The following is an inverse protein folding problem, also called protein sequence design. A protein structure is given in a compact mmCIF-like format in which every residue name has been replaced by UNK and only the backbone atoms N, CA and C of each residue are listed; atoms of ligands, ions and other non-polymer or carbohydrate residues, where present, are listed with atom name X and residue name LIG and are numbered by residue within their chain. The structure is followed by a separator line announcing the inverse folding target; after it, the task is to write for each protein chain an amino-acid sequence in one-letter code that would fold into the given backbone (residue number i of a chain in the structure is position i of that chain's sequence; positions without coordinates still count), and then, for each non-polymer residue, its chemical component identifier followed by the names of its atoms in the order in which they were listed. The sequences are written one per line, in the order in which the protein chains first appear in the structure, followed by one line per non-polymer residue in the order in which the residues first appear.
data_IF_598447396936
#
_entry.id   IF_598447396936
#
_cell.length_a   1.000
_cell.length_b   1.000
_cell.length_c   1.000
_cell.angle_alpha   90.00
_cell.angle_beta   90.00
_cell.angle_gamma   90.00
#
_symmetry.space_group_name_H-M   'P 1'
#
loop_
_entity.id
_entity.type
_entity.pdbx_description
1 polymer ?
#
# COMPACT_ATOMS: atom_id res chain seq x y z
N UNK A 1 72.91 -3.07 -35.77
CA UNK A 1 71.88 -4.48 -36.24
C UNK A 1 70.92 -4.30 -36.72
N UNK A 2 70.49 -3.99 -38.56
CA UNK A 2 69.28 -4.22 -38.97
C UNK A 2 68.01 -3.28 -37.77
N UNK A 3 67.45 -2.36 -38.56
CA UNK A 3 66.36 -2.63 -39.57
C UNK A 3 64.60 -2.73 -38.72
N UNK A 4 64.30 -1.96 -38.57
CA UNK A 4 62.77 -2.25 -39.36
C UNK A 4 61.98 -1.17 -38.82
N UNK A 5 61.54 -0.66 -39.91
CA UNK A 5 60.46 1.00 -40.39
C UNK A 5 59.02 -0.10 -39.66
N UNK A 6 58.38 0.30 -39.61
CA UNK A 6 56.90 0.45 -40.21
C UNK A 6 55.55 1.14 -39.58
N UNK A 7 55.87 2.44 -40.64
CA UNK A 7 54.27 3.26 -40.18
C UNK A 7 53.08 2.08 -41.02
N UNK A 8 51.77 1.79 -40.02
CA UNK A 8 50.61 1.57 -40.22
C UNK A 8 49.66 3.09 -40.19
N UNK A 9 49.12 3.81 -40.93
CA UNK A 9 47.99 4.42 -41.17
C UNK A 9 47.05 3.65 -42.16
N UNK A 10 45.72 2.84 -41.39
CA UNK A 10 44.96 3.28 -42.20
C UNK A 10 43.73 3.75 -41.66
N UNK A 11 42.61 4.56 -42.16
CA UNK A 11 41.69 5.21 -42.06
C UNK A 11 39.96 4.99 -42.21
N UNK A 12 39.44 5.07 -41.87
CA UNK A 12 38.16 4.97 -42.08
C UNK A 12 37.04 3.61 -41.59
N UNK A 13 35.85 3.86 -40.68
CA UNK A 13 34.80 4.22 -41.29
C UNK A 13 33.70 5.05 -40.22
N UNK A 14 33.22 6.11 -40.30
CA UNK A 14 31.74 6.46 -39.96
C UNK A 14 30.77 5.73 -39.95
N UNK A 15 30.18 5.34 -38.87
CA UNK A 15 28.70 4.74 -39.55
C UNK A 15 28.19 4.98 -38.22
N UNK A 16 27.49 6.68 -38.35
CA UNK A 16 26.00 6.83 -37.21
C UNK A 16 25.34 6.06 -37.25
N UNK A 17 24.28 5.43 -36.71
CA UNK A 17 23.53 4.65 -36.10
C UNK A 17 22.88 5.32 -34.57
N UNK A 18 21.33 6.53 -34.49
CA UNK A 18 20.75 6.33 -33.77
C UNK A 18 20.15 5.36 -32.84
N UNK A 19 20.43 5.14 -31.54
CA UNK A 19 19.88 4.63 -30.50
C UNK A 19 19.46 6.03 -28.83
N UNK A 20 17.91 5.81 -29.10
CA UNK A 20 17.69 6.53 -27.95
C UNK A 20 18.15 5.71 -26.81
N UNK A 21 18.75 6.09 -25.86
CA UNK A 21 19.15 5.36 -24.76
C UNK A 21 18.08 6.41 -23.88
N UNK A 22 16.70 5.12 -23.51
CA UNK A 22 16.09 4.77 -22.42
C UNK A 22 16.40 6.02 -21.16
N UNK A 23 16.01 6.98 -20.85
CA UNK A 23 15.30 7.80 -19.50
C UNK A 23 15.28 6.60 -18.56
N UNK A 24 16.43 6.33 -18.36
CA UNK A 24 16.62 5.19 -16.71
C UNK A 24 15.45 6.13 -15.58
N UNK A 25 14.15 5.55 -15.34
CA UNK A 25 13.47 6.29 -14.30
C UNK A 25 13.98 5.87 -13.30
N UNK A 26 14.42 6.34 -12.52
CA UNK A 26 15.43 6.03 -11.33
C UNK A 26 13.93 5.85 -10.86
N UNK A 27 13.31 4.31 -10.01
CA UNK A 27 12.02 4.30 -9.34
C UNK A 27 12.93 4.26 -8.05
N UNK A 28 13.10 5.76 -7.19
CA UNK A 28 13.75 6.36 -5.96
C UNK A 28 12.74 5.21 -4.95
N UNK A 29 13.29 4.36 -4.53
CA UNK A 29 13.28 3.73 -2.80
C UNK A 29 12.42 4.70 -2.18
N UNK A 30 11.31 5.16 -2.35
CA UNK A 30 10.86 5.62 -0.94
C UNK A 30 11.04 5.21 0.36
N UNK A 31 11.98 5.94 1.11
CA UNK A 31 12.21 5.17 2.47
C UNK A 31 10.80 5.14 3.56
N UNK A 32 9.65 5.06 3.32
CA UNK A 32 8.85 5.42 3.85
C UNK A 32 8.81 5.69 5.61
N UNK A 33 8.11 6.90 5.54
CA UNK A 33 8.06 8.07 6.76
C UNK A 33 7.09 7.48 8.10
N UNK A 34 7.70 6.44 9.27
CA UNK A 34 7.08 6.13 9.71
C UNK A 34 7.03 6.68 11.24
N UNK A 35 5.81 7.56 11.76
CA UNK A 35 6.44 7.71 13.07
C UNK A 35 4.89 7.15 13.85
N UNK A 36 5.57 6.54 15.02
CA UNK A 36 5.25 5.75 16.33
C UNK A 36 3.98 6.45 16.97
N UNK A 37 2.42 6.65 17.08
CA UNK A 37 1.80 6.94 17.95
C UNK A 37 1.25 6.39 19.36
N UNK A 38 0.97 6.91 20.65
CA UNK A 38 0.49 6.28 21.18
C UNK A 38 -1.16 5.39 21.09
N UNK A 39 -2.13 6.23 20.42
CA UNK A 39 -3.26 6.33 20.70
C UNK A 39 -4.14 6.94 18.77
N UNK A 40 -5.34 5.91 18.19
CA UNK A 40 -5.86 6.30 17.64
C UNK A 40 -6.53 8.23 17.52
N UNK A 41 -6.59 8.81 18.68
CA UNK A 41 -6.36 9.89 18.86
C UNK A 41 -5.44 11.29 18.08
N UNK A 42 -4.70 10.20 18.11
CA UNK A 42 -3.51 11.19 17.08
C UNK A 42 -3.70 11.77 15.60
N UNK A 43 -4.65 10.72 15.15
CA UNK A 43 -5.12 10.35 13.49
C UNK A 43 -5.91 12.39 13.58
N UNK A 44 -6.56 12.59 14.68
CA UNK A 44 -7.13 13.80 14.14
C UNK A 44 -6.66 14.97 13.51
N UNK A 45 -5.54 15.52 13.68
CA UNK A 45 -4.87 16.32 12.69
C UNK A 45 -5.25 15.83 11.22
N UNK A 46 -5.01 14.65 10.78
CA UNK A 46 -5.15 14.26 9.75
C UNK A 46 -6.57 14.15 9.14
N UNK A 47 -7.81 14.74 9.43
CA UNK A 47 -9.18 14.59 9.75
C UNK A 47 -9.76 13.10 9.63
N UNK A 48 -8.88 12.38 10.44
CA UNK A 48 -9.48 10.57 10.04
C UNK A 48 -9.81 10.54 12.06
N UNK A 49 -11.27 10.21 11.77
CA UNK A 49 -11.77 9.77 13.06
C UNK A 49 -11.01 8.64 13.69
N UNK A 50 -11.33 8.39 15.26
CA UNK A 50 -10.84 7.32 15.58
C UNK A 50 -10.92 5.95 15.64
N UNK A 51 -11.33 5.77 14.53
CA UNK A 51 -12.16 4.73 13.23
C UNK A 51 -10.80 3.61 13.19
N UNK A 52 -9.53 4.23 12.98
CA UNK A 52 -8.61 3.16 12.96
C UNK A 52 -7.65 2.78 14.06
N UNK A 53 -8.61 1.66 14.78
CA UNK A 53 -8.32 0.93 16.38
C UNK A 53 -8.33 -0.20 16.31
N UNK A 54 -7.58 -1.19 16.45
CA UNK A 54 -7.83 -2.66 16.58
C UNK A 54 -9.16 -3.18 16.73
N UNK A 55 -9.85 -4.19 15.86
CA UNK A 55 -11.01 -4.81 16.45
C UNK A 55 -11.50 -5.29 17.67
N UNK A 56 -12.59 -5.26 18.21
CA UNK A 56 -12.24 -6.92 19.76
C UNK A 56 -12.07 -7.96 19.36
N UNK A 57 -11.27 -8.31 20.30
CA UNK A 57 -10.55 -9.03 20.34
C UNK A 57 -9.07 -8.45 19.61
N UNK A 58 -8.44 -7.65 18.65
CA UNK A 58 -7.57 -7.16 18.41
C UNK A 58 -6.16 -6.94 19.49
N UNK A 59 -5.10 -7.87 19.37
CA UNK A 59 -4.03 -8.16 19.93
C UNK A 59 -2.76 -7.19 19.34
N UNK A 60 -1.72 -6.88 20.43
CA UNK A 60 -0.67 -5.87 20.28
C UNK A 60 -0.86 -5.08 19.29
N UNK A 61 -1.57 -4.13 19.78
CA UNK A 61 -2.14 -3.19 18.87
C UNK A 61 -0.90 -2.13 19.00
N UNK A 62 -0.54 -1.22 17.57
CA UNK A 62 0.23 -0.52 17.60
C UNK A 62 -0.08 0.86 16.36
N UNK A 63 0.26 1.94 17.01
CA UNK A 63 -0.17 2.93 15.89
C UNK A 63 0.56 4.02 15.37
N UNK A 64 0.35 4.27 13.95
CA UNK A 64 1.45 4.79 13.13
C UNK A 64 0.83 6.07 12.13
N UNK A 65 1.45 6.91 12.57
CA UNK A 65 1.54 8.10 11.35
C UNK A 65 2.31 7.66 9.89
N UNK A 66 2.06 7.25 8.88
CA UNK A 66 3.11 6.56 7.93
C UNK A 66 2.78 8.34 6.79
N UNK A 67 3.88 8.55 5.95
CA UNK A 67 3.99 9.83 5.08
C UNK A 67 3.09 10.74 5.39
N UNK A 68 3.07 11.48 6.69
CA UNK A 68 2.41 12.20 7.53
C UNK A 68 1.60 11.90 7.25
N UNK A 69 0.32 11.27 6.24
CA UNK A 69 -1.10 11.14 5.75
C UNK A 69 -2.00 10.09 5.59
N UNK A 70 -1.50 9.07 6.31
CA UNK A 70 -1.90 7.72 6.45
C UNK A 70 -1.95 7.30 7.97
N UNK A 71 -3.20 7.33 8.57
CA UNK A 71 -3.40 6.47 9.57
C UNK A 71 -2.94 4.86 9.18
N UNK A 72 -2.30 4.42 10.46
CA UNK A 72 -1.77 3.26 10.47
C UNK A 72 -2.25 2.84 11.53
N UNK A 73 -3.04 1.30 12.05
CA UNK A 73 -3.28 0.56 12.91
C UNK A 73 -2.51 -0.80 12.56
N UNK A 74 -1.50 -1.21 13.03
CA UNK A 74 -1.03 -3.21 12.84
C UNK A 74 -1.64 -3.96 14.36
N UNK A 75 -2.41 -4.85 14.11
CA UNK A 75 -2.34 -5.52 15.25
C UNK A 75 -2.73 -7.59 15.04
N UNK A 76 -2.31 -8.39 15.77
CA UNK A 76 -2.98 -9.40 15.29
C UNK A 76 -4.01 -9.82 16.01
N UNK A 77 -5.13 -10.90 14.90
CA UNK A 77 -6.32 -11.29 15.16
C UNK A 77 -6.00 -13.03 14.60
N UNK A 78 -6.61 -13.54 15.76
CA UNK A 78 -7.10 -14.84 15.35
C UNK A 78 -4.87 -15.59 15.06
N UNK A 79 -4.33 -15.36 15.41
CA UNK A 79 -2.67 -15.40 15.29
C UNK A 79 -1.85 -15.19 13.85
N UNK A 80 -3.20 -14.33 12.86
CA UNK A 80 -2.84 -13.64 12.22
C UNK A 80 -2.13 -12.30 12.17
N UNK A 81 -1.41 -11.65 11.34
CA UNK A 81 -1.00 -9.79 11.50
C UNK A 81 -1.86 -9.49 10.41
N UNK A 82 -2.32 -8.17 10.95
CA UNK A 82 -3.07 -7.43 9.58
C UNK A 82 -2.75 -6.17 9.87
N UNK A 83 -3.18 -5.40 8.90
CA UNK A 83 -2.79 -3.51 8.52
C UNK A 83 -3.82 -3.04 8.33
N UNK A 84 -4.34 -2.25 9.51
CA UNK A 84 -5.09 -1.06 8.72
C UNK A 84 -5.20 0.23 8.56
N UNK A 85 -5.63 0.77 7.66
CA UNK A 85 -4.80 1.89 6.84
C UNK A 85 -6.27 2.68 6.46
N UNK A 86 -5.71 4.35 6.97
CA UNK A 86 -6.64 5.41 6.34
C UNK A 86 -5.80 6.06 5.71
N UNK A 87 -6.95 6.93 4.86
CA UNK A 87 -6.27 8.18 4.42
C UNK A 87 -6.96 9.18 2.89
N UNK A 88 -6.82 10.37 3.32
CA UNK A 88 -7.94 11.19 2.63
C UNK A 88 -7.12 11.05 1.10
N UNK A 89 -6.04 10.66 0.80
CA UNK A 89 -5.37 10.56 -0.31
C UNK A 89 -5.10 9.37 -0.77
N UNK A 90 -6.08 8.48 -1.75
CA UNK A 90 -6.38 6.83 -2.40
C UNK A 90 -4.95 6.83 -2.74
N UNK A 91 -4.17 7.23 -3.44
CA UNK A 91 -2.91 7.10 -4.18
C UNK A 91 -1.40 6.64 -3.35
N UNK A 92 -1.76 7.99 -2.69
CA UNK A 92 -0.62 7.94 -1.13
C UNK A 92 -0.90 5.99 -0.59
N UNK A 93 -2.33 6.16 -0.42
CA UNK A 93 -2.38 4.85 0.50
C UNK A 93 -2.08 3.95 -0.43
N UNK A 94 -2.73 3.86 -1.94
CA UNK A 94 -2.52 2.23 -2.52
C UNK A 94 -0.82 2.57 -2.82
N UNK A 95 -0.06 3.46 -3.13
CA UNK A 95 1.58 3.35 -3.71
C UNK A 95 2.08 2.06 -2.68
N UNK A 96 1.77 2.18 -1.15
CA UNK A 96 1.95 1.17 -0.02
C UNK A 96 1.82 -0.58 -0.34
N UNK A 97 1.12 -0.74 -1.69
CA UNK A 97 1.17 -2.51 -2.10
C UNK A 97 1.68 -2.42 -3.59
N UNK A 98 1.94 -1.23 -4.14
CA UNK A 98 2.68 -2.13 -5.86
C UNK A 98 1.67 -2.37 -6.11
N UNK A 99 2.47 -3.41 -7.14
CA UNK A 99 1.10 -3.97 -8.12
C UNK A 99 0.48 -4.60 -7.87
N UNK A 100 -0.97 -4.57 -7.66
CA UNK A 100 -1.88 -5.78 -7.38
C UNK A 100 -3.09 -5.78 -8.80
N UNK A 101 -3.66 -6.49 -8.34
CA UNK A 101 -4.90 -6.99 -9.07
C UNK A 101 -6.33 -6.83 -8.41
N UNK A 102 -7.63 -6.84 -8.83
CA UNK A 102 -8.85 -6.96 -8.52
C UNK A 102 -9.25 -8.00 -8.21
N UNK A 103 -9.94 -8.76 -7.58
CA UNK A 103 -10.27 -10.14 -7.64
C UNK A 103 -11.93 -9.77 -7.21
N UNK A 104 -12.77 -9.54 -8.06
CA UNK A 104 -13.85 -9.29 -8.65
C UNK A 104 -14.88 -10.20 -8.06
N UNK A 105 -14.40 -11.24 -7.93
CA UNK A 105 -15.15 -12.75 -7.32
C UNK A 105 -15.67 -12.63 -6.00
N UNK A 106 -14.47 -11.83 -5.32
CA UNK A 106 -13.91 -11.43 -3.82
C UNK A 106 -14.80 -10.39 -3.13
N UNK A 107 -14.78 -9.24 -4.52
CA UNK A 107 -15.53 -8.07 -4.02
C UNK A 107 -16.86 -8.67 -3.12
N UNK A 108 -17.51 -7.75 -2.25
CA UNK A 108 -18.72 -7.55 -1.67
C UNK A 108 -18.99 -6.49 -1.07
N UNK A 109 -20.37 -6.20 -1.49
CA UNK A 109 -21.00 -4.81 -0.87
C UNK A 109 -21.61 -5.25 0.75
N UNK A 110 -20.87 -4.21 1.98
CA UNK A 110 -21.29 -4.53 3.41
C UNK A 110 -23.15 -4.21 3.45
N UNK A 111 -24.17 -4.85 3.82
CA UNK A 111 -25.55 -4.63 3.66
C UNK A 111 -25.97 -3.76 4.42
N UNK A 112 -25.85 -3.07 5.74
CA UNK A 112 -26.09 -1.85 6.69
C UNK A 112 -26.07 -0.51 6.14
N UNK A 113 -24.72 -0.28 5.58
CA UNK A 113 -24.42 1.33 5.11
C UNK A 113 -24.04 0.98 3.43
N UNK A 114 -24.18 0.00 2.79
CA UNK A 114 -24.21 -0.04 1.34
C UNK A 114 -23.37 0.06 0.76
N UNK A 115 -21.82 -0.29 1.51
CA UNK A 115 -20.43 0.08 0.92
C UNK A 115 -20.20 -0.84 0.29
N UNK A 116 -19.19 -0.48 -0.95
CA UNK A 116 -18.81 -1.32 -1.95
C UNK A 116 -17.31 -1.72 -1.40
N UNK A 117 -17.11 -2.96 -1.12
CA UNK A 117 -15.72 -3.59 -0.56
C UNK A 117 -14.74 -4.15 -1.96
N UNK A 118 -13.37 -3.59 -2.03
CA UNK A 118 -12.55 -4.39 -3.42
C UNK A 118 -12.11 -5.10 -2.60
N UNK A 119 -11.75 -6.23 -3.34
CA UNK A 119 -10.86 -7.52 -3.19
C UNK A 119 -9.76 -7.44 -3.65
N UNK A 120 -8.91 -7.26 -3.18
CA UNK A 120 -7.29 -6.66 -4.52
C UNK A 120 -6.04 -7.76 -3.55
N UNK A 121 -5.57 -8.01 -4.63
CA UNK A 121 -3.69 -9.03 -4.34
C UNK A 121 -2.70 -9.27 -4.82
N UNK A 122 -1.50 -8.77 -4.22
CA UNK A 122 -0.63 -7.97 -4.71
C UNK A 122 0.16 -8.67 -5.31
N UNK A 123 1.39 -8.49 -5.74
CA UNK A 123 2.34 -9.73 -6.67
C UNK A 123 3.25 -10.31 -5.55
N UNK A 124 3.03 -9.76 -4.10
CA UNK A 124 3.86 -10.64 -2.81
C UNK A 124 2.73 -11.17 -2.47
N UNK A 125 1.83 -11.45 -3.00
CA UNK A 125 0.48 -12.59 -2.06
C UNK A 125 0.47 -11.55 -1.22
N UNK A 126 0.29 -10.02 -0.73
CA UNK A 126 -0.48 -9.78 0.33
C UNK A 126 -2.09 -9.74 -0.40
N UNK A 127 -2.97 -9.92 0.75
CA UNK A 127 -4.73 -9.70 0.17
C UNK A 127 -4.92 -8.20 0.85
N UNK A 128 -5.52 -7.36 0.14
CA UNK A 128 -6.22 -6.58 1.46
C UNK A 128 -7.57 -6.15 0.51
N UNK A 129 -8.36 -5.43 1.51
CA UNK A 129 -9.43 -4.68 0.94
C UNK A 129 -9.53 -3.39 0.78
N UNK A 130 -10.14 -2.45 0.04
CA UNK A 130 -10.33 -1.38 -0.36
C UNK A 130 -11.85 -0.82 -0.41
N UNK A 131 -11.82 0.01 0.73
CA UNK A 131 -13.70 1.13 0.25
C UNK A 131 -13.09 2.23 0.90
N UNK A 132 -14.39 2.76 0.71
CA UNK A 132 -14.55 4.49 0.95
C UNK A 132 -15.73 5.09 1.67
N UNK A 133 -15.63 5.50 2.52
CA UNK A 133 -16.38 5.95 3.64
C UNK A 133 -16.19 7.67 2.93
N UNK A 134 -17.32 8.86 3.06
CA UNK A 134 -16.94 10.22 2.67
C UNK A 134 -15.80 10.64 1.62
N UNK A 135 -15.03 11.11 2.24
CA UNK A 135 -13.92 11.58 1.89
C UNK A 135 -12.71 10.50 1.96
N UNK A 136 -12.49 9.81 2.63
CA UNK A 136 -11.50 8.80 3.67
C UNK A 136 -11.64 7.63 2.75
N UNK A 137 -10.55 7.05 2.27
CA UNK A 137 -10.11 5.81 1.82
C UNK A 137 -9.81 4.63 2.90
N UNK A 138 -10.02 3.50 3.15
CA UNK A 138 -9.26 2.21 3.87
C UNK A 138 -8.82 1.35 3.42
N UNK A 139 -8.12 0.66 3.83
CA UNK A 139 -7.57 -0.54 3.41
C UNK A 139 -7.23 -1.63 4.22
N UNK A 140 -7.98 -2.94 4.85
CA UNK A 140 -7.53 -3.90 5.58
C UNK A 140 -6.41 -4.62 4.58
N UNK A 141 -5.59 -5.33 5.43
CA UNK A 141 -4.45 -5.97 4.50
C UNK A 141 -4.05 -7.28 5.58
N UNK A 142 -3.47 -8.38 4.94
CA UNK A 142 -2.55 -9.20 5.57
C UNK A 142 -1.90 -10.13 4.56
N UNK A 143 -0.57 -10.63 5.38
CA UNK A 143 -0.16 -11.04 4.66
C UNK A 143 -0.05 -13.55 4.47
N UNK A 144 -1.44 -13.17 5.22
CA UNK A 144 -1.48 -14.57 5.86
C UNK A 144 -2.00 -15.51 4.36
N UNK A 145 -1.86 -16.73 4.63
CA UNK A 145 -2.43 -17.91 3.49
C UNK A 145 -3.60 -17.90 3.59
N UNK A 146 -4.69 -18.37 4.86
CA UNK A 146 -5.75 -17.85 5.25
C UNK A 146 -6.46 -16.67 5.50
N UNK A 147 -6.88 -15.98 4.38
CA UNK A 147 -7.74 -14.91 4.54
C UNK A 147 -9.18 -14.53 5.26
N UNK A 148 -9.46 -16.00 5.63
CA UNK A 148 -10.89 -16.20 5.85
C UNK A 148 -11.37 -15.43 6.79
N UNK A 149 -10.78 -14.28 7.51
CA UNK A 149 -11.08 -13.40 8.16
C UNK A 149 -10.96 -12.11 7.65
N UNK A 150 -10.39 -11.78 6.97
CA UNK A 150 -10.32 -10.28 6.11
C UNK A 150 -11.73 -9.96 5.54
N UNK A 151 -12.30 -10.65 5.63
CA UNK A 151 -13.92 -10.25 4.54
C UNK A 151 -14.62 -9.72 5.84
N UNK A 152 -14.81 -10.72 7.13
CA UNK A 152 -15.86 -10.69 8.27
C UNK A 152 -15.26 -9.55 9.18
N UNK A 153 -13.54 -8.93 9.33
CA UNK A 153 -12.69 -7.63 9.67
C UNK A 153 -13.02 -6.86 9.07
N UNK A 154 -13.53 -6.64 7.79
CA UNK A 154 -13.17 -5.40 6.59
C UNK A 154 -14.97 -4.64 7.06
N UNK A 155 -16.13 -6.02 7.20
CA UNK A 155 -17.29 -5.64 7.43
C UNK A 155 -17.33 -4.89 8.83
N UNK A 156 -16.68 -5.38 9.64
CA UNK A 156 -16.79 -4.84 11.17
C UNK A 156 -16.34 -3.60 11.22
N UNK A 157 -14.99 -3.35 10.37
CA UNK A 157 -14.67 -2.04 10.46
C UNK A 157 -15.39 -1.17 8.98
N UNK A 158 -15.99 -1.13 8.60
CA UNK A 158 -17.02 -0.50 7.64
C UNK A 158 -18.52 -0.14 8.98
N UNK A 159 -18.52 -1.07 9.40
CA UNK A 159 -19.78 -0.52 10.62
C UNK A 159 -19.03 0.16 11.96
N UNK A 160 -18.00 0.18 12.27
CA UNK A 160 -17.37 0.95 13.13
C UNK A 160 -17.31 2.42 12.72
N UNK A 161 -17.06 2.56 11.41
CA UNK A 161 -17.03 4.01 10.97
C UNK A 161 -17.87 4.84 11.02
N UNK A 162 -19.30 4.00 10.77
CA UNK A 162 -20.61 4.81 10.97
C UNK A 162 -21.28 5.16 12.59
N UNK A 163 -20.87 3.89 13.58
CA UNK A 163 -21.20 3.92 14.73
C UNK A 163 -20.70 5.35 15.37
N UNK A 164 -19.39 5.36 14.70
CA UNK A 164 -19.24 6.42 15.55
C UNK A 164 -19.62 8.00 15.27
N UNK A 165 -20.57 7.99 14.53
CA UNK A 165 -21.02 9.58 13.53
C UNK A 165 -22.92 9.47 14.31
N UNK A 166 -22.98 8.33 15.16
CA UNK A 166 -24.13 8.73 15.68
C UNK A 166 -23.98 9.55 16.90
#
# INVERSE_FOLDING_TARGET
MRFLTILFIILFSISCSNNADKTQTTTSESVLDYVQVDSPNSFAPLGISITVAPPEHGQNGKYFIVNKNIAESTFDYMNNAYIYRASKDKEALLSLYGDYQNDINKNFTENEYKIDVEYNITSFNEKFTLWKVDDIYYTLSTKTEDDKDLTNLSVLYVNSIHWNKK
#
